data_IF_058075636090
#
_entry.id   IF_058075636090
#
_cell.length_a   1.000
_cell.length_b   1.000
_cell.length_c   1.000
_cell.angle_alpha   90.00
_cell.angle_beta   90.00
_cell.angle_gamma   90.00
#
_symmetry.space_group_name_H-M   'P 1'
#
loop_
_entity.id
_entity.type
_entity.pdbx_description
1 polymer ?
#
# COMPACT_ATOMS: atom_id res chain seq x y z
N UNK A 1 -6.68 1.98 -19.18
CA UNK A 1 -5.20 0.98 -18.97
C UNK A 1 -4.59 1.61 -17.61
N UNK A 2 -4.66 2.86 -17.85
CA UNK A 2 -3.38 3.57 -16.49
C UNK A 2 -4.42 5.00 -16.59
N UNK A 3 -4.06 5.80 -15.23
CA UNK A 3 -4.95 6.72 -14.70
C UNK A 3 -3.96 8.03 -15.78
N UNK A 4 -4.73 9.15 -15.62
CA UNK A 4 -4.49 10.14 -16.97
C UNK A 4 -3.22 11.34 -15.83
N UNK A 5 -2.37 11.99 -16.18
CA UNK A 5 -1.39 12.95 -15.62
C UNK A 5 -2.33 14.12 -14.38
N UNK A 6 -3.29 14.01 -14.91
CA UNK A 6 -4.29 15.13 -13.94
C UNK A 6 -4.88 14.19 -12.59
N UNK A 7 -5.42 12.88 -12.82
CA UNK A 7 -4.97 11.74 -11.30
C UNK A 7 -3.58 11.53 -10.99
N UNK A 8 -2.76 11.35 -11.57
CA UNK A 8 -1.12 11.78 -11.22
C UNK A 8 -1.13 12.35 -9.91
N UNK A 9 -1.30 13.37 -10.43
CA UNK A 9 -1.16 14.62 -9.49
C UNK A 9 -1.93 15.05 -8.14
N UNK A 10 -2.88 14.19 -8.48
CA UNK A 10 -4.23 14.42 -7.52
C UNK A 10 -3.92 13.48 -6.51
N UNK A 11 -3.64 12.02 -7.08
CA UNK A 11 -2.64 10.78 -5.57
C UNK A 11 -1.70 11.56 -5.37
N UNK A 12 -0.58 11.84 -6.18
CA UNK A 12 0.24 12.75 -5.87
C UNK A 12 0.26 13.20 -4.49
N UNK A 13 -0.45 14.52 -4.43
CA UNK A 13 -1.10 15.58 -4.08
C UNK A 13 -1.72 14.80 -2.59
N UNK A 14 -2.53 14.23 -2.34
CA UNK A 14 -3.40 13.52 -1.52
C UNK A 14 -2.21 12.34 -0.59
N UNK A 15 -1.35 11.76 -1.09
CA UNK A 15 -0.41 10.95 -0.55
C UNK A 15 0.59 12.20 0.23
N UNK A 16 0.99 13.42 -0.25
CA UNK A 16 1.74 14.17 0.23
C UNK A 16 1.41 14.77 1.87
N UNK A 17 0.24 14.60 2.01
CA UNK A 17 -0.39 15.30 3.15
C UNK A 17 -0.61 14.33 4.34
N UNK A 18 -0.97 13.12 3.59
CA UNK A 18 -0.90 11.63 4.87
C UNK A 18 -0.05 11.26 5.73
N UNK A 19 -0.27 11.26 6.43
CA UNK A 19 0.69 10.59 7.69
C UNK A 19 1.18 8.97 7.97
N UNK A 20 -0.25 8.36 7.51
CA UNK A 20 -0.40 6.52 7.39
C UNK A 20 -0.86 6.64 6.52
N UNK A 21 -0.33 5.69 5.24
CA UNK A 21 -0.41 5.13 3.93
C UNK A 21 -1.14 3.94 4.20
N UNK A 22 -2.18 3.58 3.65
CA UNK A 22 -2.66 2.30 3.67
C UNK A 22 -3.01 2.41 1.77
N UNK A 23 -1.61 1.36 1.33
CA UNK A 23 -1.88 1.41 -0.12
C UNK A 23 -2.32 -0.16 -0.65
N UNK A 24 -3.49 -0.27 -1.08
CA UNK A 24 -4.32 -1.46 -1.72
C UNK A 24 -4.40 -1.49 -3.18
N UNK A 25 -4.00 -2.10 -4.44
CA UNK A 25 -3.87 -2.05 -5.85
C UNK A 25 -3.45 -0.74 -6.70
N UNK A 26 -2.69 -1.22 -7.39
CA UNK A 26 -2.34 -0.33 -8.03
C UNK A 26 -3.42 0.09 -9.25
N UNK A 27 -3.44 1.79 -9.58
CA UNK A 27 -4.22 2.39 -10.13
C UNK A 27 -4.71 2.10 -11.73
N UNK A 28 -3.12 1.01 -12.31
CA UNK A 28 -3.36 1.04 -13.81
C UNK A 28 -2.77 -0.10 -13.96
N UNK A 29 -2.39 -0.98 -15.02
CA UNK A 29 -2.01 -2.19 -15.75
C UNK A 29 -0.40 -1.67 -15.64
N UNK A 30 0.42 -1.97 -14.44
CA UNK A 30 1.59 -1.26 -14.10
C UNK A 30 2.37 -2.43 -14.94
N UNK A 31 1.91 -3.79 -15.22
CA UNK A 31 2.72 -4.76 -16.03
C UNK A 31 3.58 -4.36 -17.57
N UNK A 32 2.73 -3.55 -17.87
CA UNK A 32 3.00 -2.73 -19.50
C UNK A 32 3.44 -1.03 -19.30
N UNK A 33 4.77 -1.48 -19.28
CA UNK A 33 5.44 -0.12 -19.27
C UNK A 33 4.45 0.99 -19.74
N UNK A 34 4.01 1.12 -20.52
CA UNK A 34 2.79 2.29 -21.20
C UNK A 34 2.29 2.70 -20.57
N UNK A 35 1.94 2.09 -19.56
CA UNK A 35 0.51 2.03 -18.49
C UNK A 35 0.77 1.57 -17.49
N UNK A 36 1.91 2.37 -16.87
CA UNK A 36 2.51 2.29 -15.58
C UNK A 36 3.18 3.32 -14.79
N UNK A 37 2.91 4.52 -15.17
CA UNK A 37 3.51 5.86 -15.36
C UNK A 37 2.04 6.76 -13.79
N UNK A 38 0.93 6.23 -14.10
CA UNK A 38 0.01 6.37 -13.03
C UNK A 38 0.06 5.34 -11.90
N UNK A 39 0.92 4.67 -12.04
CA UNK A 39 1.60 3.92 -10.29
C UNK A 39 2.66 3.84 -10.08
N UNK A 40 3.59 4.76 -10.74
CA UNK A 40 4.89 5.18 -10.35
C UNK A 40 4.50 6.20 -9.86
N UNK A 41 3.87 7.00 -10.19
CA UNK A 41 4.02 8.73 -9.56
C UNK A 41 3.60 8.50 -8.23
N UNK A 42 2.45 7.81 -8.10
CA UNK A 42 2.02 7.89 -6.72
C UNK A 42 2.76 7.09 -5.67
N UNK A 43 3.40 5.93 -6.25
CA UNK A 43 4.69 5.10 -5.55
C UNK A 43 5.62 5.80 -5.36
N UNK A 44 6.39 6.67 -5.91
CA UNK A 44 7.28 7.78 -5.59
C UNK A 44 6.82 9.17 -4.55
N UNK A 45 5.88 9.20 -4.39
CA UNK A 45 5.43 10.28 -3.46
C UNK A 45 5.04 9.65 -1.77
N UNK A 46 4.85 7.99 -2.03
CA UNK A 46 4.68 6.84 -1.18
C UNK A 46 6.30 6.99 -0.70
N UNK A 47 6.83 6.27 -0.95
CA UNK A 47 8.88 6.50 -0.75
C UNK A 47 9.10 7.68 -0.37
N UNK A 48 8.51 8.81 -0.72
CA UNK A 48 8.94 9.99 -0.11
C UNK A 48 8.49 10.08 1.21
N UNK A 49 6.85 10.13 1.28
CA UNK A 49 6.05 9.90 2.92
C UNK A 49 7.08 9.12 3.74
N UNK A 50 7.28 7.87 2.95
CA UNK A 50 7.92 6.92 4.37
C UNK A 50 9.74 7.42 4.28
N UNK A 51 10.61 8.12 3.82
CA UNK A 51 11.82 8.74 4.08
C UNK A 51 11.46 10.18 5.06
N UNK A 52 10.53 10.52 4.79
CA UNK A 52 9.96 11.70 5.98
C UNK A 52 9.21 11.16 7.36
N UNK A 53 9.44 9.65 7.53
CA UNK A 53 9.18 9.27 9.38
C UNK A 53 7.81 8.96 9.01
N UNK A 54 6.76 8.71 7.86
CA UNK A 54 5.62 8.25 8.01
C UNK A 54 4.89 6.67 7.46
N UNK A 55 4.22 6.38 8.34
CA UNK A 55 4.07 5.37 8.02
C UNK A 55 3.19 4.41 6.75
N UNK A 56 3.84 3.92 5.92
CA UNK A 56 3.35 3.30 4.81
C UNK A 56 2.96 1.71 5.14
N UNK A 57 1.87 1.04 4.31
CA UNK A 57 1.73 -0.19 4.74
C UNK A 57 1.18 -0.46 2.93
N UNK A 58 1.58 -1.61 2.32
CA UNK A 58 1.00 -1.85 1.17
C UNK A 58 0.66 -3.42 1.30
N UNK A 59 -1.21 -3.27 1.11
CA UNK A 59 -1.81 -4.48 1.36
C UNK A 59 -1.57 -4.73 0.14
N UNK A 60 -1.95 -6.30 -0.09
CA UNK A 60 -2.41 -6.69 -1.44
C UNK A 60 -1.19 -7.86 -2.62
N UNK A 61 -1.13 -8.69 -3.27
CA UNK A 61 -0.10 -9.39 -3.65
C UNK A 61 0.05 -8.40 -4.86
N UNK A 62 -0.66 -7.64 -5.77
CA UNK A 62 -0.43 -6.59 -6.56
C UNK A 62 0.28 -5.65 -6.44
N UNK A 63 0.46 -5.21 -5.39
CA UNK A 63 1.00 -3.68 -4.67
C UNK A 63 2.30 -4.66 -4.00
N UNK A 64 2.68 -5.81 -3.66
CA UNK A 64 3.84 -6.38 -3.18
C UNK A 64 4.39 -6.47 -4.60
N UNK A 65 4.12 -7.33 -5.76
CA UNK A 65 4.32 -6.99 -6.66
C UNK A 65 5.39 -5.75 -7.60
N UNK A 66 4.22 -4.96 -7.43
CA UNK A 66 4.46 -3.29 -7.95
C UNK A 66 5.58 -2.97 -7.03
N UNK A 67 5.51 -3.12 -6.08
CA UNK A 67 7.12 -2.43 -4.91
C UNK A 67 8.36 -3.89 -5.66
N UNK A 68 8.40 -4.74 -6.13
CA UNK A 68 9.29 -5.34 -6.72
C UNK A 68 9.65 -4.89 -7.72
N UNK A 69 8.77 -4.34 -8.61
CA UNK A 69 9.03 -4.43 -10.49
C UNK A 69 9.77 -2.84 -10.04
N UNK A 70 9.37 -1.47 -9.36
CA UNK A 70 9.80 -0.72 -8.74
C UNK A 70 11.20 -0.15 -8.07
N UNK A 71 11.61 -1.64 -7.07
CA UNK A 71 12.81 -1.54 -6.32
C UNK A 71 12.68 -0.80 -5.05
N UNK A 72 11.33 -0.77 -4.27
CA UNK A 72 10.71 0.46 -3.54
C UNK A 72 10.49 -0.79 -2.02
N UNK A 73 10.48 -1.75 -2.03
CA UNK A 73 10.03 -3.27 -1.20
C UNK A 73 11.01 -2.34 0.31
N UNK A 74 11.97 -2.13 0.44
CA UNK A 74 12.85 -1.49 1.31
C UNK A 74 12.74 -0.05 1.41
N UNK A 75 11.59 0.38 0.57
CA UNK A 75 11.79 2.15 1.09
C UNK A 75 10.12 2.46 1.49
N UNK A 76 9.51 1.02 1.91
CA UNK A 76 8.10 1.47 2.02
C UNK A 76 8.45 0.74 4.18
N UNK A 77 7.35 0.98 4.82
CA UNK A 77 7.08 1.11 6.25
C UNK A 77 6.75 -0.78 6.39
N UNK A 78 6.16 -1.32 5.62
CA UNK A 78 5.63 -2.72 5.54
C UNK A 78 4.99 -2.96 4.12
N UNK A 79 5.85 -4.16 3.54
CA UNK A 79 4.78 -5.17 2.96
C UNK A 79 3.81 -6.25 3.46
N UNK A 80 2.66 -6.40 3.25
CA UNK A 80 1.97 -7.19 3.63
C UNK A 80 2.15 -8.65 2.48
N UNK A 81 2.01 -9.53 3.14
CA UNK A 81 2.30 -10.85 2.42
C UNK A 81 0.69 -11.63 2.80
N UNK A 82 0.14 -11.13 3.18
CA UNK A 82 -1.24 -11.26 3.69
C UNK A 82 -2.03 -11.20 2.86
N UNK A 83 -2.04 -11.00 1.91
CA UNK A 83 -3.30 -10.49 0.41
C UNK A 83 -4.89 -10.53 0.83
N UNK A 84 -5.18 -11.03 0.53
CA UNK A 84 -6.59 -11.37 1.19
C UNK A 84 -6.96 -10.96 2.58
N UNK A 85 -6.31 -11.73 3.71
CA UNK A 85 -6.20 -12.03 4.83
C UNK A 85 -6.28 -10.20 5.60
N UNK A 86 -5.09 -9.74 4.80
CA UNK A 86 -4.67 -8.31 4.94
C UNK A 86 -6.10 -7.30 4.66
N UNK A 87 -6.41 -7.90 3.80
CA UNK A 87 -7.82 -6.90 3.13
C UNK A 87 -9.44 -7.30 4.44
N UNK A 88 -9.15 -8.36 4.52
CA UNK A 88 -10.45 -8.81 5.42
C UNK A 88 -10.17 -7.68 7.29
N UNK A 89 -8.57 -7.76 7.29
CA UNK A 89 -8.10 -7.04 8.43
C UNK A 89 -8.24 -5.59 8.33
N UNK A 90 -8.40 -4.99 7.37
CA UNK A 90 -8.27 -3.60 6.98
C UNK A 90 -10.06 -3.76 6.99
N UNK A 91 -11.08 -4.83 6.72
CA UNK A 91 -12.41 -4.36 6.38
C UNK A 91 -13.00 -4.80 8.14
N UNK A 92 -12.43 -4.57 8.58
CA UNK A 92 -12.40 -5.03 10.67
C UNK A 92 -12.81 -6.18 11.01
N UNK A 93 -12.75 -7.37 9.92
CA UNK A 93 -13.07 -8.95 10.30
C UNK A 93 -12.25 -9.62 11.21
N UNK A 94 -13.11 -10.38 11.96
CA UNK A 94 -12.28 -11.17 12.95
C UNK A 94 -11.68 -12.30 12.02
N UNK A 95 -10.49 -12.03 12.61
CA UNK A 95 -9.38 -13.41 11.97
C UNK A 95 -9.37 -14.15 12.82
N UNK A 96 -9.79 -15.68 12.77
CA UNK A 96 -9.65 -16.41 13.22
C UNK A 96 -8.27 -16.76 13.65
N UNK A 97 -7.37 -16.69 12.43
CA UNK A 97 -6.21 -17.18 13.35
C UNK A 97 -5.34 -16.42 14.22
N UNK A 98 -5.50 -15.25 14.31
CA UNK A 98 -5.12 -13.98 14.80
C UNK A 98 -5.90 -14.15 16.16
N UNK A 99 -7.38 -14.14 16.71
CA UNK A 99 -7.91 -14.14 17.30
C UNK A 99 -7.27 -15.63 18.38
N UNK A 100 -6.89 -16.77 17.88
CA UNK A 100 -6.44 -18.07 19.07
C UNK A 100 -5.16 -17.73 19.62
N UNK A 101 -4.59 -16.82 19.05
CA UNK A 101 -2.77 -16.71 18.94
C UNK A 101 -3.22 -16.31 21.01
N UNK A 102 -2.07 -17.04 21.72
CA UNK A 102 -1.80 -16.60 23.30
C UNK A 102 -0.37 -16.06 23.70
N UNK A 103 -0.21 -15.17 24.22
CA UNK A 103 -1.54 -14.31 24.70
C UNK A 103 -2.69 -13.78 23.33
N UNK A 104 -3.28 -13.11 23.40
CA UNK A 104 -4.40 -12.12 22.06
C UNK A 104 -3.71 -11.05 22.41
N UNK A 105 -3.62 -11.77 20.33
CA UNK A 105 -2.94 -9.86 19.88
C UNK A 105 -3.84 -8.88 20.82
N UNK A 106 -3.91 -7.67 21.84
CA UNK A 106 -3.99 -6.78 21.94
C UNK A 106 -4.66 -5.84 20.19
N UNK A 107 -5.31 -6.15 20.01
CA UNK A 107 -6.17 -5.20 19.10
C UNK A 107 -5.88 -3.65 19.69
N UNK A 108 -5.56 -2.80 18.81
CA UNK A 108 -5.68 -1.38 19.48
C UNK A 108 -7.02 -0.63 19.58
N UNK A 109 -7.34 -0.68 21.04
CA UNK A 109 -8.45 -0.38 21.88
C UNK A 109 -8.93 1.23 21.19
N UNK A 110 -9.71 1.06 20.26
CA UNK A 110 -10.21 2.25 19.66
C UNK A 110 -11.18 3.69 20.82
#
# INVERSE_FOLDING_TARGET
MDVGPKSEELFTTVVARAKTIVWNGPPGAFEFVKFSHGTKAPMDAVVKATGAGYCTIFGGGDTATCCQKFKTEDKVTHVSTGSGASLELLEGKVLLGVETLSPPPQMLDT
#
